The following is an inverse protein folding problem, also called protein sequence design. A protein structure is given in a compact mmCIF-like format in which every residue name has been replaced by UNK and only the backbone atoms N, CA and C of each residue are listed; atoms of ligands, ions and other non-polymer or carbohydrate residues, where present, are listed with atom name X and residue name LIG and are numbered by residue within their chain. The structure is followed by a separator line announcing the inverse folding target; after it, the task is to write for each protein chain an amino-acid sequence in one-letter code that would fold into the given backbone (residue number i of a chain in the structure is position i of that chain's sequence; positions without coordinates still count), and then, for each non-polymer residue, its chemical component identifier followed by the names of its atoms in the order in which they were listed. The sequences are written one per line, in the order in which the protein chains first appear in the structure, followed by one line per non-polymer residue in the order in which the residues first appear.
data_IF_531622538090
#
_entry.id   IF_531622538090
#
_cell.length_a   1.000
_cell.length_b   1.000
_cell.length_c   1.000
_cell.angle_alpha   90.00
_cell.angle_beta   90.00
_cell.angle_gamma   90.00
#
_symmetry.space_group_name_H-M   'P 1'
#
loop_
_entity.id
_entity.type
_entity.pdbx_description
1 polymer ?
#
# COMPACT_ATOMS: atom_id res chain seq x y z
N UNK A 1 4.16 -24.27 29.75
CA UNK A 1 4.53 -24.49 28.28
C UNK A 1 2.94 -24.63 27.47
N UNK A 2 2.81 -23.62 26.44
CA UNK A 2 1.79 -23.13 25.39
C UNK A 2 1.55 -24.98 25.39
N UNK A 3 0.05 -25.14 24.64
CA UNK A 3 -0.65 -26.57 24.01
C UNK A 3 -0.48 -26.71 22.54
N UNK A 4 -0.12 -27.70 21.96
CA UNK A 4 1.00 -27.60 20.84
C UNK A 4 -0.01 -26.77 19.88
N UNK A 5 -1.48 -27.15 20.08
CA UNK A 5 -2.65 -26.62 19.48
C UNK A 5 -2.92 -24.96 19.25
N UNK A 6 -2.28 -24.18 20.64
CA UNK A 6 -2.48 -22.86 20.54
C UNK A 6 -0.83 -22.19 19.58
N UNK A 7 -0.21 -23.33 19.62
CA UNK A 7 1.17 -22.91 18.82
C UNK A 7 0.72 -23.06 17.55
N UNK A 8 0.22 -24.17 17.49
CA UNK A 8 -0.06 -24.26 15.52
C UNK A 8 -0.83 -23.24 15.40
N UNK A 9 -2.17 -22.50 15.80
CA UNK A 9 -3.47 -21.53 15.73
C UNK A 9 -2.26 -20.36 15.60
N UNK A 10 -1.53 -20.02 16.77
CA UNK A 10 -1.18 -18.49 16.49
C UNK A 10 0.25 -18.30 15.28
N UNK A 11 0.72 -19.31 14.94
CA UNK A 11 1.72 -19.81 14.00
C UNK A 11 0.98 -19.30 12.25
N UNK A 12 -0.41 -20.22 12.51
CA UNK A 12 -1.41 -19.93 11.35
C UNK A 12 -1.88 -18.38 11.30
N UNK A 13 -2.46 -18.23 12.39
CA UNK A 13 -2.73 -16.44 12.64
C UNK A 13 -1.63 -15.72 11.88
N UNK A 14 -0.56 -16.13 11.98
CA UNK A 14 0.91 -15.09 11.77
C UNK A 14 0.66 -15.42 9.99
N UNK A 15 1.16 -16.33 9.47
CA UNK A 15 1.10 -16.58 8.22
C UNK A 15 -0.03 -15.81 7.32
N UNK A 16 -1.19 -16.00 8.27
CA UNK A 16 -3.04 -14.82 7.67
C UNK A 16 -1.95 -13.47 7.29
N UNK A 17 -1.81 -13.32 8.61
CA UNK A 17 -1.40 -11.57 8.89
C UNK A 17 -0.60 -11.32 7.99
N UNK A 18 0.52 -11.77 7.81
CA UNK A 18 1.32 -11.78 6.56
C UNK A 18 1.24 -11.86 5.07
N UNK A 19 -0.15 -12.81 4.80
CA UNK A 19 -0.50 -12.46 3.80
C UNK A 19 -1.53 -11.42 3.25
N UNK A 20 -2.23 -10.79 4.42
CA UNK A 20 -3.20 -9.61 4.66
C UNK A 20 -2.36 -8.32 4.12
N UNK A 21 -1.22 -8.54 5.20
CA UNK A 21 0.05 -7.31 4.82
C UNK A 21 0.45 -6.99 3.73
N UNK A 22 0.88 -8.31 2.71
CA UNK A 22 1.05 -8.19 1.92
C UNK A 22 0.12 -8.10 0.50
N UNK A 23 -1.18 -8.13 0.58
CA UNK A 23 -2.06 -7.56 -0.02
C UNK A 23 -2.37 -5.96 -0.08
N UNK A 24 -2.01 -5.71 1.09
CA UNK A 24 -2.45 -3.97 1.05
C UNK A 24 -1.12 -3.36 0.70
N UNK A 25 0.38 -4.51 1.22
CA UNK A 25 1.54 -3.43 0.25
C UNK A 25 1.05 -3.44 -1.28
N UNK A 26 1.19 -4.66 -1.85
CA UNK A 26 0.94 -4.63 -3.03
C UNK A 26 0.06 -3.74 -3.81
N UNK A 27 -1.60 -3.76 -3.33
CA UNK A 27 -1.93 -3.15 -3.75
C UNK A 27 -2.00 -1.49 -3.50
N UNK A 28 -1.12 -0.76 -2.56
CA UNK A 28 -0.48 0.57 -2.13
C UNK A 28 0.33 0.62 -3.43
N UNK A 29 1.36 0.23 -3.93
CA UNK A 29 2.27 0.18 -4.49
C UNK A 29 1.85 0.08 -6.34
N UNK A 30 0.68 -0.63 -6.41
CA UNK A 30 0.29 -1.09 -8.14
C UNK A 30 -0.65 0.36 -8.23
N UNK A 31 -1.42 0.99 -7.32
CA UNK A 31 -2.30 2.02 -7.13
C UNK A 31 -1.30 3.32 -7.79
N UNK A 32 -0.07 3.69 -6.92
CA UNK A 32 0.67 4.62 -7.44
C UNK A 32 1.41 4.65 -8.59
N UNK A 33 1.41 3.61 -8.96
CA UNK A 33 1.79 3.19 -10.50
C UNK A 33 0.66 3.29 -11.73
N UNK A 34 -0.30 2.68 -11.34
CA UNK A 34 -1.47 3.13 -11.81
C UNK A 34 -2.07 4.25 -12.60
N UNK A 35 -1.78 5.14 -11.75
CA UNK A 35 -2.13 6.87 -11.80
C UNK A 35 -1.04 7.44 -13.14
N UNK A 36 0.08 6.28 -13.72
CA UNK A 36 1.03 7.14 -14.41
C UNK A 36 0.78 6.41 -16.25
N UNK A 37 -0.36 5.66 -16.11
CA UNK A 37 -1.08 5.18 -17.15
C UNK A 37 -1.82 6.32 -18.09
N UNK A 38 -2.72 5.69 -19.13
CA UNK A 38 -3.74 6.69 -19.47
C UNK A 38 -4.70 5.88 -19.00
N UNK A 39 -5.96 6.77 -19.18
CA UNK A 39 -7.72 6.26 -18.79
C UNK A 39 -7.81 5.11 -19.70
N UNK A 40 -7.40 5.12 -21.05
CA UNK A 40 -7.71 4.39 -22.52
C UNK A 40 -6.75 2.86 -21.87
N UNK A 41 -5.88 2.75 -21.26
CA UNK A 41 -5.71 1.44 -20.72
C UNK A 41 -6.47 0.84 -19.59
N UNK A 42 -7.52 0.91 -19.33
CA UNK A 42 -8.43 0.07 -18.40
C UNK A 42 -9.64 0.18 -18.81
N UNK A 43 -9.87 -0.96 -19.03
CA UNK A 43 -10.97 -1.61 -20.05
C UNK A 43 -11.57 -2.98 -19.16
N UNK A 44 -11.49 -2.74 -18.07
CA UNK A 44 -12.33 -3.92 -17.10
C UNK A 44 -12.64 -3.63 -16.09
N UNK A 45 -14.01 -3.79 -15.43
CA UNK A 45 -14.50 -3.13 -14.03
C UNK A 45 -13.60 -3.04 -13.27
N UNK A 46 -12.53 -3.92 -12.90
CA UNK A 46 -11.52 -3.70 -11.46
C UNK A 46 -10.73 -2.64 -11.84
N UNK A 47 -10.35 -2.39 -13.40
CA UNK A 47 -9.54 -1.23 -13.62
C UNK A 47 -9.68 -0.30 -13.52
N UNK A 48 -10.92 -0.11 -13.92
CA UNK A 48 -12.08 0.96 -13.90
C UNK A 48 -12.06 1.37 -12.50
N UNK A 49 -11.95 0.59 -11.91
CA UNK A 49 -11.99 1.46 -9.94
C UNK A 49 -10.93 1.42 -10.06
N UNK A 50 -9.73 1.10 -10.11
CA UNK A 50 -8.64 1.23 -9.86
C UNK A 50 -8.16 2.97 -9.91
N UNK A 51 -8.82 2.87 -11.60
CA UNK A 51 -8.71 4.52 -12.21
C UNK A 51 -9.57 5.18 -11.00
N UNK A 52 -11.02 5.17 -11.04
CA UNK A 52 -11.48 5.89 -10.01
C UNK A 52 -10.78 6.21 -8.79
N UNK A 53 -10.15 5.20 -8.27
CA UNK A 53 -9.40 5.03 -6.63
C UNK A 53 -8.03 6.46 -6.96
N UNK A 54 -7.46 6.63 -8.26
CA UNK A 54 -6.36 7.23 -8.66
C UNK A 54 -7.11 8.84 -8.32
N UNK A 55 -7.94 9.40 -8.29
CA UNK A 55 -8.73 10.67 -8.21
C UNK A 55 -8.44 10.72 -6.74
N UNK A 56 -8.94 9.95 -5.72
CA UNK A 56 -8.75 10.16 -4.10
C UNK A 56 -7.78 9.35 -3.69
N UNK A 57 -6.73 9.47 -4.72
CA UNK A 57 -5.31 8.40 -4.71
C UNK A 57 -4.97 8.55 -2.91
N UNK A 58 -4.82 9.35 -2.28
CA UNK A 58 -4.49 9.64 -1.00
C UNK A 58 -5.26 9.05 0.09
N UNK A 59 -6.52 8.70 -0.08
CA UNK A 59 -7.52 8.45 0.73
C UNK A 59 -7.30 6.57 0.64
N UNK A 60 -6.88 5.97 -0.27
CA UNK A 60 -7.07 4.85 -0.52
C UNK A 60 -5.48 4.18 0.03
N UNK A 61 -4.70 5.27 -0.10
CA UNK A 61 -3.18 5.04 0.74
C UNK A 61 -2.91 5.11 1.81
N UNK A 62 -3.65 6.07 2.21
CA UNK A 62 -4.20 6.18 3.75
C UNK A 62 -4.86 4.78 4.60
N UNK A 63 -5.62 4.09 4.09
CA UNK A 63 -6.42 3.16 4.53
C UNK A 63 -5.18 2.18 3.71
N UNK A 64 -4.41 2.06 3.07
CA UNK A 64 -3.46 0.98 3.38
C UNK A 64 -2.43 0.72 4.39
N UNK A 65 -2.38 2.08 4.73
CA UNK A 65 -0.93 2.42 6.00
C UNK A 65 -1.44 1.97 7.01
N UNK A 66 -3.26 2.14 7.43
CA UNK A 66 -3.57 1.70 8.63
C UNK A 66 -3.51 0.08 8.76
N UNK A 67 -4.22 -0.31 7.72
CA UNK A 67 -4.00 -1.90 7.83
C UNK A 67 -2.51 -2.41 7.68
N UNK A 68 -1.32 -2.01 7.47
CA UNK A 68 -0.44 -2.27 7.10
C UNK A 68 0.03 -2.07 8.79
N UNK A 69 0.05 -1.34 9.39
CA UNK A 69 -0.18 -0.86 10.42
C UNK A 69 -0.54 -1.90 11.60
N UNK A 70 -1.90 -2.15 11.48
CA UNK A 70 -2.47 -2.74 11.92
C UNK A 70 -2.18 -4.43 12.05
N UNK A 71 -2.01 -4.52 10.79
CA UNK A 71 -1.37 -6.18 10.77
C UNK A 71 -0.04 -6.62 11.07
N UNK A 72 0.90 -5.28 10.99
CA UNK A 72 2.00 -5.35 11.68
C UNK A 72 2.63 -5.91 13.27
N UNK A 73 1.57 -4.91 14.05
CA UNK A 73 1.12 -5.14 15.69
C UNK A 73 1.06 -6.19 15.94
N UNK A 74 -0.67 -7.17 14.72
CA UNK A 74 -1.11 -8.03 15.58
C UNK A 74 0.13 -9.08 15.19
N UNK A 75 0.50 -9.28 14.25
CA UNK A 75 1.50 -10.19 13.75
C UNK A 75 2.60 -10.25 14.65
N UNK A 76 3.60 -9.22 15.81
CA UNK A 76 3.73 -9.10 16.75
C UNK A 76 3.30 -9.75 18.03
N UNK A 77 2.00 -9.33 18.26
CA UNK A 77 1.34 -10.00 19.31
C UNK A 77 1.13 -11.83 19.54
N UNK A 78 0.61 -11.76 17.93
CA UNK A 78 0.09 -13.14 17.50
C UNK A 78 1.29 -14.82 17.55
N UNK A 79 2.02 -14.16 15.91
CA UNK A 79 3.33 -15.05 15.48
C UNK A 79 4.70 -14.86 16.65
N UNK A 80 4.82 -13.63 17.14
CA UNK A 80 5.92 -13.80 17.81
C UNK A 80 6.09 -14.79 19.11
N UNK A 81 5.03 -14.93 20.29
CA UNK A 81 4.97 -16.10 21.12
C UNK A 81 5.07 -17.00 20.41
N UNK A 82 4.05 -17.58 19.46
CA UNK A 82 3.85 -18.91 18.89
C UNK A 82 5.32 -19.45 18.14
N UNK A 83 6.42 -18.82 17.46
CA UNK A 83 7.49 -18.95 17.63
C UNK A 83 8.49 -19.01 18.27
N UNK A 84 8.52 -17.71 19.01
CA UNK A 84 9.55 -18.33 20.25
C UNK A 84 8.83 -19.69 21.52
N UNK A 85 7.86 -20.17 21.21
CA UNK A 85 6.98 -21.19 22.23
C UNK A 85 8.04 -22.50 21.39
N UNK A 86 7.79 -22.68 20.01
CA UNK A 86 8.42 -23.17 18.99
C UNK A 86 9.19 -23.86 19.02
N UNK A 87 10.54 -22.55 19.29
CA UNK A 87 12.16 -22.65 18.82
C UNK A 87 12.87 -22.79 20.48
N UNK A 88 12.18 -22.62 21.35
CA UNK A 88 12.81 -22.38 22.67
C UNK A 88 13.24 -23.72 23.34
N UNK A 89 12.56 -24.82 23.16
CA UNK A 89 12.78 -26.32 23.06
C UNK A 89 13.92 -26.51 22.61
N UNK A 90 14.71 -26.47 21.87
CA UNK A 90 15.75 -26.66 20.91
C UNK A 90 17.23 -25.97 21.84
N UNK A 91 17.16 -24.87 22.58
CA UNK A 91 17.92 -24.26 23.39
C UNK A 91 17.61 -24.60 24.81
N UNK A 92 16.66 -25.42 25.16
CA UNK A 92 16.17 -25.73 26.67
C UNK A 92 17.49 -26.27 27.50
N UNK A 93 18.12 -27.00 26.97
CA UNK A 93 19.41 -27.88 27.53
C UNK A 93 20.67 -27.08 27.40
N UNK A 94 21.02 -25.50 26.76
CA UNK A 94 21.90 -25.14 26.27
C UNK A 94 22.42 -23.71 27.11
N UNK A 95 23.34 -23.62 27.77
CA UNK A 95 23.55 -22.29 28.46
C UNK A 95 22.65 -21.17 27.91
N UNK A 96 22.66 -21.02 26.51
CA UNK A 96 21.70 -20.18 25.50
C UNK A 96 20.68 -19.96 25.96
N UNK A 97 20.11 -20.81 26.57
CA UNK A 97 18.41 -20.85 27.28
C UNK A 97 18.43 -19.54 28.50
N UNK A 98 19.39 -19.42 29.05
CA UNK A 98 19.17 -18.87 30.08
C UNK A 98 19.54 -17.21 29.45
N UNK A 99 19.53 -16.70 28.57
CA UNK A 99 19.74 -15.18 27.74
C UNK A 99 18.70 -14.91 26.77
N UNK A 100 17.70 -15.94 27.17
CA UNK A 100 16.43 -16.11 25.80
C UNK A 100 16.56 -16.34 24.53
N UNK A 101 17.39 -17.18 24.46
CA UNK A 101 18.24 -17.15 22.72
C UNK A 101 16.91 -17.70 21.60
N UNK A 102 16.57 -18.71 22.31
CA UNK A 102 15.29 -19.24 21.25
C UNK A 102 14.13 -18.12 21.41
N UNK A 103 13.63 -17.29 22.17
CA UNK A 103 12.62 -16.20 21.60
C UNK A 103 13.75 -15.02 20.60
N UNK A 104 14.37 -14.80 21.24
CA UNK A 104 15.44 -13.89 20.25
C UNK A 104 15.95 -14.29 18.58
N UNK A 105 15.66 -15.39 18.78
CA UNK A 105 15.86 -16.23 17.11
C UNK A 105 14.73 -16.30 16.55
N UNK A 106 13.33 -16.74 17.22
CA UNK A 106 12.07 -16.97 16.64
C UNK A 106 11.87 -15.47 16.32
N UNK A 107 12.08 -14.27 17.25
CA UNK A 107 11.92 -13.00 16.94
C UNK A 107 12.56 -12.55 15.32
N UNK A 108 13.91 -13.21 15.12
CA UNK A 108 14.61 -12.67 13.96
C UNK A 108 14.08 -13.49 12.84
N UNK A 109 13.49 -14.85 13.09
CA UNK A 109 12.76 -15.31 11.50
C UNK A 109 11.34 -14.72 11.20
N UNK A 110 10.76 -14.40 12.62
CA UNK A 110 9.49 -13.72 11.77
C UNK A 110 9.63 -12.48 11.29
N UNK A 111 10.41 -11.53 12.06
CA UNK A 111 10.55 -10.55 11.36
C UNK A 111 11.37 -10.52 10.03
N UNK A 112 12.28 -11.37 9.59
CA UNK A 112 12.75 -11.56 8.28
C UNK A 112 12.02 -11.79 7.56
N UNK A 113 10.91 -13.44 7.98
CA UNK A 113 9.48 -13.71 6.97
C UNK A 113 8.41 -12.65 6.77
N UNK A 114 8.38 -11.78 8.14
CA UNK A 114 7.59 -10.39 7.45
C UNK A 114 7.99 -9.31 6.47
N UNK A 115 9.47 -9.25 6.56
CA UNK A 115 10.07 -8.20 5.72
C UNK A 115 10.20 -8.66 4.76
N UNK A 116 10.43 -10.24 4.03
CA UNK A 116 10.39 -10.44 2.80
C UNK A 116 9.35 -10.52 1.85
N UNK A 117 8.47 -10.95 3.06
CA UNK A 117 7.32 -12.07 2.57
C UNK A 117 6.04 -11.32 2.41
N UNK A 118 5.69 -10.45 3.64
CA UNK A 118 4.61 -8.67 3.62
C UNK A 118 5.19 -8.02 3.13
N UNK A 119 6.37 -7.73 3.35
CA UNK A 119 6.66 -6.03 2.36
C UNK A 119 7.58 -6.22 1.43
N UNK A 120 8.39 -6.87 1.12
CA UNK A 120 9.79 -6.61 0.01
C UNK A 120 9.02 -7.18 -1.25
N UNK A 121 8.63 -8.63 -1.69
CA UNK A 121 8.25 -9.47 -2.33
C UNK A 121 6.80 -8.82 -2.87
N UNK A 122 5.64 -7.72 -2.22
CA UNK A 122 4.24 -7.57 -2.60
C UNK A 122 4.63 -6.03 -3.14
N UNK A 123 5.78 -5.36 -2.77
CA UNK A 123 6.18 -4.05 -3.44
C UNK A 123 6.91 -4.14 -4.54
N UNK A 124 7.53 -5.38 -4.94
CA UNK A 124 8.30 -5.66 -5.94
C UNK A 124 6.72 -6.19 -7.22
N UNK A 125 6.25 -7.15 -6.68
CA UNK A 125 4.29 -7.29 -7.67
C UNK A 125 4.13 -6.22 -7.70
N UNK A 126 3.60 -5.11 -6.81
CA UNK A 126 3.03 -3.77 -7.09
C UNK A 126 3.92 -3.20 -8.14
N UNK A 127 4.70 -2.76 -7.98
CA UNK A 127 5.81 -1.96 -9.19
C UNK A 127 5.08 -2.48 -10.69
N UNK A 128 5.83 -3.94 -10.85
CA UNK A 128 5.99 -5.17 -12.12
C UNK A 128 4.93 -5.16 -12.59
N UNK A 129 3.83 -5.32 -11.80
CA UNK A 129 2.22 -5.71 -12.15
C UNK A 129 1.37 -5.01 -11.63
N UNK A 130 1.54 -4.04 -11.60
CA UNK A 130 0.68 -3.37 -11.22
C UNK A 130 -0.73 -2.98 -11.76
N UNK A 131 -1.04 -3.03 -12.72
CA UNK A 131 -2.07 -3.26 -13.72
C UNK A 131 -2.80 -4.11 -12.98
N UNK A 132 -2.24 -5.78 -12.91
CA UNK A 132 -2.95 -7.13 -12.52
C UNK A 132 -3.55 -7.00 -10.71
N UNK A 133 -2.49 -6.26 -10.80
CA UNK A 133 -2.79 -6.39 -8.60
C UNK A 133 -3.80 -5.36 -8.93
N UNK A 134 -3.79 -4.14 -9.37
CA UNK A 134 -4.88 -3.03 -9.54
C UNK A 134 -6.26 -3.81 -10.12
N UNK A 135 -6.12 -4.32 -11.14
CA UNK A 135 -7.70 -4.89 -11.45
C UNK A 135 -7.97 -6.07 -10.60
N UNK A 136 -8.03 -6.97 -9.72
CA UNK A 136 -8.12 -7.87 -8.87
C UNK A 136 -7.82 -7.31 -7.42
N UNK A 137 -7.25 -6.04 -6.95
CA UNK A 137 -6.74 -5.84 -5.47
C UNK A 137 -7.91 -4.38 -5.11
N UNK A 138 -8.09 -3.73 -6.76
CA UNK A 138 -9.33 -2.79 -6.05
C UNK A 138 -10.32 -2.83 -5.59
N UNK A 139 -11.09 -3.94 -5.91
CA UNK A 139 -12.59 -4.23 -5.25
C UNK A 139 -12.15 -4.51 -4.06
N UNK A 140 -11.47 -5.22 -3.22
CA UNK A 140 -11.26 -5.60 -1.60
C UNK A 140 -10.74 -4.06 -0.91
N UNK A 141 -10.27 -3.57 -1.53
CA UNK A 141 -9.80 -2.28 -1.10
C UNK A 141 -10.61 -1.41 -1.23
N UNK A 142 -11.51 -1.17 -2.10
CA UNK A 142 -13.11 -0.31 -1.55
C UNK A 142 -13.66 -0.65 -0.50
N UNK A 143 -13.63 -1.86 -0.50
CA UNK A 143 -14.77 -2.38 0.45
C UNK A 143 -13.79 -2.12 2.31
N UNK A 144 -12.89 -2.13 2.24
CA UNK A 144 -11.98 -2.06 3.65
C UNK A 144 -11.94 -0.65 3.70
N UNK A 145 -12.00 0.23 2.43
CA UNK A 145 -11.83 1.52 3.12
C UNK A 145 -12.94 2.31 3.21
N UNK A 146 -14.26 1.73 2.40
CA UNK A 146 -15.62 2.51 3.24
C UNK A 146 -15.84 1.85 4.81
N UNK A 147 -15.19 0.42 4.89
CA UNK A 147 -15.38 0.20 6.32
C UNK A 147 -14.44 1.13 7.48
N UNK A 148 -13.37 1.52 6.85
CA UNK A 148 -12.05 2.49 7.68
C UNK A 148 -12.98 3.60 7.61
N UNK A 149 -13.33 4.54 6.56
CA UNK A 149 -13.53 5.67 6.57
C UNK A 149 -14.23 6.40 7.43
N UNK A 150 -15.03 5.98 8.73
CA UNK A 150 -15.25 6.73 9.60
C UNK A 150 -14.14 6.90 10.93
N UNK A 151 -13.41 5.99 10.90
CA UNK A 151 -12.29 5.78 11.57
C UNK A 151 -10.94 7.01 11.07
N UNK A 152 -11.04 7.21 9.59
CA UNK A 152 -10.00 7.93 9.52
C UNK A 152 -10.47 9.17 9.24
N UNK A 153 -11.83 9.72 8.86
CA UNK A 153 -12.07 10.82 9.33
C UNK A 153 -12.19 11.58 10.72
N UNK A 154 -11.71 10.67 11.53
CA UNK A 154 -11.82 11.06 13.02
C UNK A 154 -10.14 11.96 13.28
N UNK A 155 -9.53 10.44 12.33
CA UNK A 155 -8.11 11.12 11.99
C UNK A 155 -8.06 11.92 11.70
N UNK A 156 -8.68 12.66 10.46
CA UNK A 156 -8.39 13.58 9.83
C UNK A 156 -8.98 14.70 10.45
N UNK A 157 -9.74 15.00 11.58
CA UNK A 157 -10.35 15.92 12.39
C UNK A 157 -9.77 16.11 13.61
N UNK A 158 -8.83 15.38 14.17
CA UNK A 158 -7.54 15.30 15.22
C UNK A 158 -6.49 15.85 14.58
N UNK A 159 -6.04 15.30 13.32
CA UNK A 159 -5.07 15.70 12.62
C UNK A 159 -5.22 17.23 12.28
N UNK A 160 -6.37 18.22 11.81
CA UNK A 160 -6.92 19.25 11.58
C UNK A 160 -6.51 20.37 12.63
N UNK A 161 -7.38 19.49 14.09
CA UNK A 161 -7.44 20.01 15.05
C UNK A 161 -6.24 20.68 15.73
N UNK A 162 -4.88 19.99 15.56
CA UNK A 162 -3.70 19.67 16.41
C UNK A 162 -2.86 20.77 15.03
N UNK A 163 -3.05 20.63 13.89
CA UNK A 163 -2.81 21.87 12.93
C UNK A 163 -3.10 23.04 13.21
N UNK A 164 -4.39 23.37 13.35
CA UNK A 164 -4.72 24.51 14.09
C UNK A 164 -4.22 25.19 15.16
N UNK A 165 -3.82 24.50 16.09
CA UNK A 165 -3.33 24.95 17.21
C UNK A 165 -1.34 25.70 17.35
N UNK A 166 -1.25 25.27 15.84
CA UNK A 166 0.23 25.83 14.71
C UNK A 166 -0.10 26.72 13.81
N UNK A 167 -1.49 26.99 13.65
CA UNK A 167 -1.96 28.56 12.84
C UNK A 167 -1.75 27.69 11.14
N UNK A 168 -1.95 26.27 11.20
CA UNK A 168 -1.42 26.15 9.63
C UNK A 168 -3.15 25.66 9.53
N UNK A 169 -3.68 26.07 8.20
CA UNK A 169 -4.97 25.74 7.53
C UNK A 169 -4.88 25.22 6.64
N UNK A 170 -4.96 23.45 6.83
CA UNK A 170 -5.06 22.72 5.85
C UNK A 170 -6.40 23.19 4.86
N UNK A 171 -5.85 23.25 3.72
CA UNK A 171 -6.57 23.55 1.91
C UNK A 171 -7.36 22.27 1.86
N UNK A 172 -6.44 21.47 1.95
CA UNK A 172 -6.31 19.73 1.16
C UNK A 172 -6.35 19.38 2.15
N UNK A 173 -7.95 18.20 1.97
CA UNK A 173 -8.10 17.36 3.55
C UNK A 173 -8.69 15.64 2.83
N UNK A 174 -7.99 14.52 2.82
CA UNK A 174 -8.68 13.33 2.64
C UNK A 174 -9.83 13.35 2.30
N UNK A 175 -10.67 13.67 2.78
CA UNK A 175 -12.80 13.83 2.92
C UNK A 175 -12.77 14.64 2.09
N UNK A 176 -12.47 15.85 1.50
CA UNK A 176 -13.30 16.96 1.36
C UNK A 176 -12.55 17.17 -0.44
N UNK A 177 -12.04 15.89 -1.07
CA UNK A 177 -12.08 15.93 -2.37
C UNK A 177 -13.32 16.90 -3.20
N UNK A 178 -14.08 17.52 -3.07
CA UNK A 178 -15.07 17.38 -4.12
C UNK A 178 -14.42 19.33 -4.27
N UNK A 179 -13.64 19.15 -5.92
CA UNK A 179 -13.11 20.11 -6.06
C UNK A 179 -11.65 20.91 -5.31
N UNK A 180 -10.75 20.06 -5.49
CA UNK A 180 -9.37 20.79 -6.33
C UNK A 180 -8.01 20.12 -6.80
N UNK A 181 -8.24 19.73 -7.50
CA UNK A 181 -7.69 18.59 -8.48
C UNK A 181 -6.09 19.25 -8.43
N UNK A 182 -5.13 18.42 -7.36
CA UNK A 182 -4.18 18.83 -7.21
C UNK A 182 -3.83 18.44 -8.98
N UNK A 183 -3.32 19.15 -9.85
CA UNK A 183 -3.11 18.54 -11.11
C UNK A 183 -1.25 17.95 -11.26
N UNK A 184 -1.40 16.76 -11.04
CA UNK A 184 -0.30 15.77 -11.38
C UNK A 184 0.06 15.83 -12.30
N UNK A 185 1.27 15.86 -12.73
CA UNK A 185 2.30 15.55 -13.78
C UNK A 185 1.37 14.38 -14.90
N UNK A 186 0.86 13.68 -13.95
CA UNK A 186 0.29 12.47 -15.33
C UNK A 186 -1.31 13.49 -15.51
N UNK A 187 -1.72 13.99 -14.47
CA UNK A 187 -3.63 14.70 -14.76
C UNK A 187 -3.03 15.28 -16.28
N UNK A 188 -1.85 16.25 -15.93
CA UNK A 188 -1.33 17.55 -17.01
C UNK A 188 -1.29 16.88 -18.22
N UNK A 189 -0.91 15.95 -18.58
CA UNK A 189 -0.21 14.86 -19.65
C UNK A 189 -1.66 14.39 -20.47
N UNK A 190 -2.18 14.10 -19.75
CA UNK A 190 -3.57 13.52 -19.81
C UNK A 190 -4.38 14.31 -20.41
N UNK A 191 -4.34 15.53 -19.76
CA UNK A 191 -5.51 16.86 -19.87
C UNK A 191 -4.92 16.93 -21.16
N UNK A 192 -3.60 17.46 -21.37
CA UNK A 192 -2.84 17.87 -23.15
C UNK A 192 -3.21 16.95 -23.73
N UNK A 193 -2.86 15.72 -23.36
CA UNK A 193 -2.87 14.52 -24.72
C UNK A 193 -4.68 14.49 -25.49
N UNK A 194 -5.69 14.82 -23.84
CA UNK A 194 -7.41 14.60 -25.02
C UNK A 194 -7.11 16.47 -25.74
N UNK A 195 -6.60 17.50 -25.10
CA UNK A 195 -6.94 18.84 -25.86
C UNK A 195 -6.26 18.52 -26.81
N UNK A 196 -4.94 17.78 -27.07
CA UNK A 196 -4.63 17.74 -28.81
C UNK A 196 -5.14 17.20 -29.43
N UNK A 197 -6.07 15.75 -29.02
CA UNK A 197 -6.91 14.88 -29.73
C UNK A 197 -7.68 15.58 -30.21
N UNK A 198 -8.74 16.57 -29.97
CA UNK A 198 -9.99 17.17 -29.92
C UNK A 198 -9.47 18.71 -31.03
N UNK A 199 -8.00 19.09 -31.12
CA UNK A 199 -7.54 19.81 -31.66
C UNK A 199 -7.37 19.93 -32.96
N UNK A 200 -7.69 18.64 -33.61
CA UNK A 200 -7.15 18.23 -35.13
C UNK A 200 -6.12 18.38 -35.27
N UNK A 201 -5.08 17.71 -34.63
CA UNK A 201 -3.44 17.86 -34.93
C UNK A 201 -2.96 16.48 -35.78
N UNK A 202 -2.43 16.68 -36.72
CA UNK A 202 -1.72 15.40 -36.67
C UNK A 202 -1.22 14.37 -36.21
N UNK A 203 -1.46 13.56 -35.76
CA UNK A 203 -0.86 12.09 -35.38
C UNK A 203 0.69 12.49 -34.76
N UNK A 204 1.35 12.32 -35.71
CA UNK A 204 3.16 12.80 -35.44
C UNK A 204 3.14 14.66 -34.73
N UNK A 205 2.56 15.52 -34.96
CA UNK A 205 2.72 16.48 -34.41
C UNK A 205 2.44 16.36 -32.56
N UNK A 206 1.18 15.42 -32.55
CA UNK A 206 0.99 15.14 -30.71
C UNK A 206 1.81 14.45 -30.49
N UNK A 207 2.30 13.20 -31.30
CA UNK A 207 3.46 12.18 -30.62
C UNK A 207 4.68 13.35 -30.25
N UNK A 208 5.04 14.34 -31.39
CA UNK A 208 5.94 15.90 -31.01
C UNK A 208 5.75 16.01 -29.62
N UNK A 209 4.74 17.10 -29.33
CA UNK A 209 4.35 17.82 -28.56
C UNK A 209 4.25 16.73 -26.79
N UNK A 210 4.22 15.28 -27.07
CA UNK A 210 4.13 14.66 -26.03
C UNK A 210 5.37 14.03 -25.82
N UNK A 211 6.48 13.65 -26.48
CA UNK A 211 7.39 13.44 -26.33
C UNK A 211 8.34 14.47 -25.53
N UNK A 212 8.37 15.83 -25.98
CA UNK A 212 8.86 16.82 -25.48
C UNK A 212 9.05 17.28 -24.31
N UNK A 213 7.95 16.63 -23.45
CA UNK A 213 7.36 16.49 -21.64
C UNK A 213 8.07 15.71 -21.38
N UNK A 214 8.76 14.74 -22.16
CA UNK A 214 9.81 13.53 -21.76
C UNK A 214 11.31 13.51 -21.86
N UNK A 215 11.75 14.52 -22.25
CA UNK A 215 12.97 14.91 -22.37
C UNK A 215 13.91 15.19 -21.36
N UNK A 216 13.44 16.05 -20.29
CA UNK A 216 13.49 15.85 -18.90
C UNK A 216 14.01 14.48 -18.20
N UNK A 217 13.70 13.68 -18.41
CA UNK A 217 13.80 12.06 -17.98
C UNK A 217 14.56 11.57 -18.85
N UNK A 218 15.03 11.58 -19.73
CA UNK A 218 16.09 11.04 -20.28
C UNK A 218 17.62 11.34 -20.27
N UNK A 219 18.00 10.31 -19.39
CA UNK A 219 19.21 10.28 -19.07
C UNK A 219 20.55 10.34 -20.36
N UNK A 220 21.15 11.70 -20.18
CA UNK A 220 22.28 11.22 -21.25
C UNK A 220 23.36 10.68 -20.86
N UNK A 221 23.22 9.26 -21.85
CA UNK A 221 24.39 8.66 -21.54
C UNK A 221 26.17 9.07 -22.58
#
# INVERSE_FOLDING_TARGET
MMEPLEIGLRILGGIILIGVNAYFVAIEFALTRVRQYSKSEFDTPGLELAWEMTTDLEFYLTTCQVWISATSIALGIIAEPGLAALIEPVFENTTFASVGAGSLLGFLIINLVHLTHGEQTPTYLGVERSKQVARYGSRPLYWFAKILAPAIWVGDSVAKGTLGLFGIEMTQAWTETEREVIETRADLRNRLGSVLEEGELPAERREEIMNALTIGEQSVR
#
